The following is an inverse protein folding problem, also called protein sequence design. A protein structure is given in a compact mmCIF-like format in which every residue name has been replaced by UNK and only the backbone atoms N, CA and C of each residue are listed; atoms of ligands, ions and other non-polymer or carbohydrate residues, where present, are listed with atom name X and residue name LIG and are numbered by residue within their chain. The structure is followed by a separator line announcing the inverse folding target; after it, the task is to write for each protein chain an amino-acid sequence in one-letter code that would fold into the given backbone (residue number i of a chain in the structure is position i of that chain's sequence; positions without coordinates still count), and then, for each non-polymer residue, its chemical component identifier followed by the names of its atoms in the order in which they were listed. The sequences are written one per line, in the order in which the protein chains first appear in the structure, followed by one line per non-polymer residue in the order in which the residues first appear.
data_IF_342079245168
#
_entry.id   IF_342079245168
#
_cell.length_a   1.000
_cell.length_b   1.000
_cell.length_c   1.000
_cell.angle_alpha   90.00
_cell.angle_beta   90.00
_cell.angle_gamma   90.00
#
_symmetry.space_group_name_H-M   'P 1'
#
loop_
_entity.id
_entity.type
_entity.pdbx_description
1 polymer ?
#
# COMPACT_ATOMS: atom_id res chain seq x y z
N UNK A 1 -39.70 10.18 13.82
CA UNK A 1 -38.83 10.64 13.26
C UNK A 1 -37.90 9.61 13.06
N UNK A 2 -37.26 8.68 11.66
CA UNK A 2 -36.17 7.73 11.45
C UNK A 2 -34.86 8.51 12.03
N UNK A 3 -34.05 7.80 13.01
CA UNK A 3 -32.67 8.05 13.08
C UNK A 3 -32.03 7.92 11.55
N UNK A 4 -31.22 8.89 10.93
CA UNK A 4 -30.76 8.49 10.16
C UNK A 4 -29.92 7.17 9.98
N UNK A 5 -30.07 6.26 9.15
CA UNK A 5 -28.77 5.21 8.78
C UNK A 5 -27.62 5.72 9.40
N UNK A 6 -27.04 5.39 10.43
CA UNK A 6 -25.40 6.10 10.71
C UNK A 6 -24.94 4.83 9.58
N UNK A 7 -23.89 5.26 8.59
CA UNK A 7 -23.21 4.85 7.63
C UNK A 7 -21.90 3.98 8.40
N UNK A 8 -21.68 2.53 7.28
CA UNK A 8 -20.78 2.10 8.34
C UNK A 8 -18.87 2.81 8.04
N UNK A 9 -18.28 3.32 9.00
CA UNK A 9 -17.13 3.99 8.68
C UNK A 9 -16.22 3.38 8.08
N UNK A 10 -16.08 2.30 8.39
CA UNK A 10 -14.69 1.38 8.15
C UNK A 10 -15.17 0.49 6.72
N UNK A 11 -16.52 0.53 6.73
CA UNK A 11 -17.13 -0.07 5.11
C UNK A 11 -16.71 1.00 4.21
N UNK A 12 -17.43 2.21 4.25
CA UNK A 12 -16.73 3.30 3.83
C UNK A 12 -15.20 3.49 3.61
N UNK A 13 -14.27 3.43 4.44
CA UNK A 13 -12.73 3.58 4.45
C UNK A 13 -12.39 2.11 3.73
N UNK A 14 -12.77 0.99 3.66
CA UNK A 14 -12.34 0.14 3.06
C UNK A 14 -12.80 -0.06 1.25
N UNK A 15 -14.11 0.82 0.90
CA UNK A 15 -14.44 1.50 -0.11
C UNK A 15 -13.70 2.12 -1.07
N UNK A 16 -13.65 2.60 0.01
CA UNK A 16 -12.04 3.81 -0.72
C UNK A 16 -10.84 3.86 -0.84
N UNK A 17 -10.46 2.75 -0.44
CA UNK A 17 -8.55 1.91 -0.66
C UNK A 17 -8.83 1.66 -1.86
N UNK A 18 -9.93 0.82 -2.00
CA UNK A 18 -10.61 0.24 -3.33
C UNK A 18 -10.06 1.13 -4.75
N UNK A 19 -11.02 2.07 -4.26
CA UNK A 19 -11.43 3.15 -5.16
C UNK A 19 -10.38 4.23 -5.33
N UNK A 20 -9.60 4.48 -4.37
CA UNK A 20 -8.21 5.44 -4.58
C UNK A 20 -7.15 4.67 -5.17
N UNK A 21 -7.16 3.28 -5.15
CA UNK A 21 -6.17 1.76 -6.16
C UNK A 21 -6.09 1.73 -6.92
N UNK A 22 -7.64 1.92 -7.48
CA UNK A 22 -7.77 1.91 -8.68
C UNK A 22 -7.60 3.06 -9.53
N UNK A 23 -7.72 4.33 -9.22
CA UNK A 23 -8.16 5.36 -10.20
C UNK A 23 -7.10 6.70 -9.65
N UNK A 24 -6.10 6.61 -8.29
CA UNK A 24 -5.28 7.50 -7.84
C UNK A 24 -6.33 8.41 -6.88
N UNK A 25 -5.48 9.44 -6.13
CA UNK A 25 -6.04 10.22 -5.66
C UNK A 25 -6.83 11.28 -6.82
N UNK A 26 -6.00 12.15 -7.48
CA UNK A 26 -6.64 13.27 -8.67
C UNK A 26 -7.75 12.67 -9.80
N UNK A 27 -8.17 11.20 -9.99
CA UNK A 27 -8.80 10.35 -10.57
C UNK A 27 -10.43 10.11 -9.66
N UNK A 28 -9.93 10.61 -8.69
CA UNK A 28 -11.83 10.12 -7.91
C UNK A 28 -12.47 11.62 -7.66
N UNK A 29 -13.03 11.88 -7.99
CA UNK A 29 -14.37 13.20 -7.60
C UNK A 29 -14.65 12.91 -5.95
N UNK A 30 -15.36 14.19 -5.44
CA UNK A 30 -16.00 13.47 -3.86
C UNK A 30 -17.65 12.76 -4.67
N UNK A 31 -18.22 13.77 -5.62
CA UNK A 31 -19.34 12.51 -6.14
C UNK A 31 -19.39 11.58 -6.63
N UNK A 32 -17.55 11.06 -7.16
CA UNK A 32 -18.10 9.69 -6.86
C UNK A 32 -17.89 8.87 -5.74
N UNK A 33 -17.10 9.44 -4.40
CA UNK A 33 -16.69 9.05 -3.29
C UNK A 33 -18.33 8.88 -2.86
N UNK A 34 -19.38 9.94 -2.70
CA UNK A 34 -20.65 9.51 -2.42
C UNK A 34 -21.10 8.47 -2.75
N UNK A 35 -21.36 8.55 -4.14
CA UNK A 35 -21.62 7.22 -5.14
C UNK A 35 -21.34 6.00 -4.85
N UNK A 36 -20.03 6.05 -4.21
CA UNK A 36 -19.59 4.93 -4.35
C UNK A 36 -19.45 4.13 -3.32
N UNK A 37 -19.40 4.83 -1.99
CA UNK A 37 -19.33 4.72 -0.48
C UNK A 37 -20.84 4.28 -0.40
N UNK A 38 -21.84 4.98 -0.75
CA UNK A 38 -23.25 4.92 -0.61
C UNK A 38 -23.57 5.83 0.53
N UNK A 39 -22.78 7.26 0.65
CA UNK A 39 -23.03 8.20 1.97
C UNK A 39 -23.13 9.43 1.51
N UNK A 40 -23.97 9.91 2.39
CA UNK A 40 -24.08 11.80 2.12
C UNK A 40 -23.06 12.28 1.85
N UNK A 41 -22.97 13.32 1.39
CA UNK A 41 -21.75 14.39 1.19
C UNK A 41 -21.35 14.58 2.54
N UNK A 42 -22.53 15.51 3.33
CA UNK A 42 -22.15 16.26 4.55
C UNK A 42 -21.98 15.11 5.87
N UNK A 43 -22.16 13.99 5.67
CA UNK A 43 -21.65 12.83 6.45
C UNK A 43 -20.06 12.50 5.95
N UNK A 44 -19.49 12.75 4.97
CA UNK A 44 -18.25 12.50 4.58
C UNK A 44 -17.67 13.61 4.90
N UNK A 45 -18.01 14.80 4.84
CA UNK A 45 -17.18 15.81 5.51
C UNK A 45 -17.26 16.04 7.08
N UNK A 46 -18.50 15.72 7.53
CA UNK A 46 -18.52 15.74 9.11
C UNK A 46 -17.61 14.79 9.29
N UNK A 47 -17.48 13.78 9.04
CA UNK A 47 -16.32 12.29 9.38
C UNK A 47 -14.90 12.46 9.01
N UNK A 48 -14.82 12.78 7.95
CA UNK A 48 -13.27 12.62 7.23
C UNK A 48 -12.82 14.49 7.50
N UNK A 49 -13.72 15.73 7.10
CA UNK A 49 -13.29 17.02 6.94
C UNK A 49 -13.13 17.51 5.62
N UNK A 50 -12.36 16.43 4.74
CA UNK A 50 -12.60 16.39 3.41
C UNK A 50 -12.07 15.37 2.30
N UNK A 51 -11.71 15.34 1.24
CA UNK A 51 -11.28 14.59 0.03
C UNK A 51 -9.73 13.98 0.75
N UNK A 52 -9.33 14.86 0.86
CA UNK A 52 -8.10 14.68 1.47
C UNK A 52 -7.78 13.26 3.01
N UNK A 53 -8.36 14.27 3.69
CA UNK A 53 -8.42 13.58 4.97
C UNK A 53 -9.14 11.67 4.78
N UNK A 54 -9.89 11.64 3.97
CA UNK A 54 -10.57 10.26 3.39
C UNK A 54 -9.34 9.55 2.81
N UNK A 55 -8.87 9.99 2.12
CA UNK A 55 -7.84 9.09 1.57
C UNK A 55 -6.80 9.02 2.59
N UNK A 56 -6.39 10.22 3.28
CA UNK A 56 -5.23 9.56 4.91
C UNK A 56 -5.83 8.97 5.19
N UNK A 57 -7.00 8.23 5.64
CA UNK A 57 -7.41 7.66 6.21
C UNK A 57 -7.69 5.99 5.59
N UNK A 58 -7.87 6.16 4.28
CA UNK A 58 -7.81 5.18 3.27
C UNK A 58 -6.04 4.45 3.20
N UNK A 59 -5.69 5.38 3.25
CA UNK A 59 -4.17 4.93 2.96
C UNK A 59 -3.58 4.41 4.09
N UNK A 60 -3.56 5.06 5.45
CA UNK A 60 -3.08 4.20 6.91
C UNK A 60 -4.26 2.75 7.12
N UNK A 61 -5.73 3.01 6.26
CA UNK A 61 -6.28 1.72 6.48
C UNK A 61 -5.35 0.92 5.79
N UNK A 62 -5.30 0.86 4.43
CA UNK A 62 -4.36 -0.01 3.42
C UNK A 62 -2.92 -0.49 4.21
N UNK A 63 -2.31 0.26 4.64
CA UNK A 63 -1.10 0.31 5.56
C UNK A 63 -1.52 -0.73 6.54
N UNK A 64 -2.16 -0.68 7.58
CA UNK A 64 -2.57 -1.67 8.16
C UNK A 64 -3.05 -3.03 8.44
N UNK A 65 -3.85 -3.05 7.10
CA UNK A 65 -4.89 -4.40 6.21
C UNK A 65 -3.60 -5.09 5.34
N UNK A 66 -3.13 -4.77 4.57
CA UNK A 66 -2.07 -5.17 3.59
C UNK A 66 -0.92 -5.36 3.67
N UNK A 67 -0.32 -3.72 4.02
CA UNK A 67 1.57 -3.85 4.40
C UNK A 67 2.03 -4.78 5.88
N UNK A 68 0.78 -4.71 6.89
CA UNK A 68 1.31 -5.30 7.69
C UNK A 68 1.19 -6.46 7.99
N UNK A 69 0.70 -7.09 7.69
CA UNK A 69 0.87 -8.73 7.34
C UNK A 69 1.87 -9.22 6.18
N UNK A 70 2.13 -8.61 5.08
CA UNK A 70 3.11 -8.62 4.45
C UNK A 70 4.62 -8.41 5.50
N UNK A 71 4.54 -7.51 5.90
CA UNK A 71 5.61 -7.70 6.96
C UNK A 71 6.16 -8.64 8.37
N UNK A 72 4.69 -8.73 8.90
CA UNK A 72 4.99 -10.18 9.53
C UNK A 72 5.03 -11.68 9.01
N UNK A 73 4.72 -11.75 6.99
CA UNK A 73 5.24 -12.91 6.57
C UNK A 73 6.81 -12.78 6.29
N UNK A 74 7.40 -11.42 6.05
CA UNK A 74 8.85 -11.37 5.44
C UNK A 74 9.57 -11.52 6.56
N UNK A 75 9.20 -11.60 7.94
CA UNK A 75 9.98 -11.63 9.31
C UNK A 75 10.12 -13.36 9.02
N UNK A 76 9.66 -13.99 8.58
CA UNK A 76 9.27 -15.86 8.53
C UNK A 76 10.47 -16.06 7.40
N UNK A 77 10.97 -15.13 6.21
CA UNK A 77 11.18 -15.05 4.92
C UNK A 77 12.45 -16.41 4.90
N UNK A 78 13.02 -17.43 4.41
CA UNK A 78 13.70 -18.31 4.70
C UNK A 78 14.95 -18.04 3.53
N UNK A 79 14.53 -17.00 2.74
CA UNK A 79 15.09 -16.53 1.43
C UNK A 79 15.19 -15.34 0.90
N UNK A 80 15.92 -14.55 -0.08
CA UNK A 80 15.52 -13.38 -0.54
C UNK A 80 14.58 -13.65 -1.76
N UNK A 81 14.52 -15.05 -2.32
CA UNK A 81 13.42 -15.48 -3.65
C UNK A 81 11.78 -15.25 -2.88
N UNK A 82 12.07 -15.86 -1.76
CA UNK A 82 10.81 -15.87 -0.64
C UNK A 82 10.28 -14.20 -0.60
N UNK A 83 11.04 -13.72 -0.05
CA UNK A 83 11.15 -12.64 0.57
C UNK A 83 10.58 -11.42 -1.05
N UNK A 84 10.99 -11.42 -1.90
CA UNK A 84 10.85 -10.82 -3.09
C UNK A 84 9.46 -11.82 -3.81
N UNK A 85 9.13 -12.27 -3.73
CA UNK A 85 7.73 -13.47 -4.10
C UNK A 85 6.67 -12.44 -3.43
N UNK A 86 6.85 -12.86 -1.84
CA UNK A 86 5.75 -11.66 -0.81
C UNK A 86 5.68 -10.88 -1.15
N UNK A 87 6.39 -9.83 -1.24
CA UNK A 87 6.65 -8.48 -1.54
C UNK A 87 5.85 -8.03 -3.52
N UNK A 88 6.30 -8.89 -4.18
CA UNK A 88 5.49 -9.12 -5.39
C UNK A 88 4.21 -9.34 -5.58
N UNK A 89 3.51 -10.39 -4.66
CA UNK A 89 2.44 -10.84 -4.70
C UNK A 89 0.99 -10.07 -3.79
N UNK A 90 1.71 -9.28 -2.77
CA UNK A 90 1.04 -8.40 -1.72
C UNK A 90 0.06 -7.15 -2.36
N UNK A 91 -0.96 -7.06 -2.02
CA UNK A 91 -1.55 -5.59 -2.64
C UNK A 91 -0.74 -4.62 -1.93
N UNK A 92 -0.14 -3.88 -2.73
CA UNK A 92 0.74 -2.59 -2.50
C UNK A 92 0.28 -1.51 -3.62
N UNK A 93 -1.20 -1.82 -4.18
CA UNK A 93 -1.25 -0.41 -5.20
C UNK A 93 -2.04 0.36 -4.68
N UNK A 94 -2.35 0.90 -3.26
CA UNK A 94 -2.77 2.53 -3.12
C UNK A 94 -1.60 2.90 -2.56
N UNK A 95 -0.60 1.99 -1.93
CA UNK A 95 0.77 2.50 -1.76
C UNK A 95 1.91 3.17 -2.68
N UNK A 96 1.69 2.42 -4.10
CA UNK A 96 2.38 2.70 -4.94
C UNK A 96 2.07 3.72 -5.63
N UNK A 97 0.42 4.10 -5.69
CA UNK A 97 0.20 5.14 -6.34
C UNK A 97 0.32 6.40 -5.55
N UNK A 98 0.34 6.29 -4.04
CA UNK A 98 0.34 6.92 -3.22
C UNK A 98 1.78 8.12 -3.53
N UNK A 99 2.99 6.84 -2.87
CA UNK A 99 4.32 7.45 -3.45
C UNK A 99 4.63 7.88 -4.64
N UNK A 100 3.72 7.64 -6.05
CA UNK A 100 4.20 8.45 -7.45
C UNK A 100 3.46 9.78 -7.68
N UNK A 101 2.38 9.51 -6.95
CA UNK A 101 1.07 11.04 -7.50
C UNK A 101 0.98 11.61 -6.11
N UNK A 102 0.65 11.43 -5.03
CA UNK A 102 0.73 12.01 -3.86
C UNK A 102 1.84 12.62 -3.11
N UNK A 103 2.56 11.66 -2.41
CA UNK A 103 3.95 11.99 -1.69
C UNK A 103 4.62 13.36 -2.17
N UNK A 104 4.68 13.61 -3.71
CA UNK A 104 5.82 14.69 -4.01
C UNK A 104 5.14 15.75 -3.84
N UNK A 105 3.49 15.65 -3.52
CA UNK A 105 3.04 17.45 -3.32
C UNK A 105 2.43 17.41 -1.71
N UNK A 106 2.10 16.02 -0.87
CA UNK A 106 1.80 16.36 0.47
C UNK A 106 2.71 15.62 1.21
N UNK A 107 3.33 16.09 2.16
CA UNK A 107 4.15 16.07 3.09
C UNK A 107 3.88 14.67 4.36
N UNK A 108 2.80 14.97 4.28
CA UNK A 108 2.16 13.63 5.57
C UNK A 108 1.82 12.58 4.94
N UNK A 109 1.15 12.45 3.52
CA UNK A 109 1.41 11.17 2.52
C UNK A 109 2.73 10.47 2.25
N UNK A 110 3.41 11.32 1.79
CA UNK A 110 5.16 11.19 1.64
C UNK A 110 5.74 10.22 3.20
N UNK A 111 5.57 10.72 4.07
CA UNK A 111 5.59 10.68 5.29
C UNK A 111 5.27 8.78 5.35
N UNK A 112 3.56 8.49 5.42
CA UNK A 112 3.19 7.54 5.80
C UNK A 112 3.89 6.60 4.76
N UNK A 113 4.21 7.08 3.18
CA UNK A 113 4.59 6.39 2.17
C UNK A 113 6.12 5.30 2.89
N UNK A 114 7.12 6.56 3.09
CA UNK A 114 8.60 6.25 3.29
C UNK A 114 8.68 5.61 4.43
N UNK A 115 7.74 5.48 5.86
CA UNK A 115 7.42 4.59 6.59
C UNK A 115 7.13 3.20 6.20
N UNK A 116 5.90 3.17 5.27
CA UNK A 116 5.87 1.98 4.95
C UNK A 116 6.76 1.05 4.15
N UNK A 117 7.53 1.85 3.12
CA UNK A 117 8.93 1.49 2.33
C UNK A 117 10.27 0.84 3.61
N UNK A 118 10.41 1.84 4.56
CA UNK A 118 11.61 1.41 5.34
C UNK A 118 11.21 0.68 6.21
N UNK A 119 9.98 -0.03 6.41
CA UNK A 119 9.52 -1.15 7.04
C UNK A 119 9.55 -2.41 6.97
N UNK A 120 9.20 -2.53 5.29
CA UNK A 120 9.41 -3.51 4.05
C UNK A 120 10.94 -3.78 4.37
N UNK A 121 12.21 -2.49 4.28
CA UNK A 121 13.23 -2.76 4.00
C UNK A 121 14.02 -3.78 5.36
N UNK A 122 13.52 -2.76 6.26
CA UNK A 122 14.51 -3.63 7.55
C UNK A 122 13.56 -4.76 7.82
N UNK A 123 12.07 -5.00 7.37
CA UNK A 123 12.04 -6.45 7.14
C UNK A 123 12.26 -7.77 6.78
N UNK A 124 13.29 -6.85 5.29
CA UNK A 124 13.81 -8.26 4.78
C UNK A 124 15.09 -8.41 5.10
N UNK A 125 15.70 -6.76 5.56
CA UNK A 125 17.21 -7.17 6.10
C UNK A 125 17.32 -7.74 7.59
N UNK A 126 15.83 -7.87 8.41
CA UNK A 126 16.30 -8.52 9.38
C UNK A 126 16.10 -10.15 9.47
N UNK A 127 15.32 -10.25 8.40
CA UNK A 127 14.69 -12.00 7.81
C UNK A 127 16.14 -12.31 7.33
N UNK A 128 16.58 -11.74 6.34
CA UNK A 128 18.01 -12.28 5.45
C UNK A 128 19.51 -11.97 6.22
N UNK A 129 19.26 -11.26 7.07
CA UNK A 129 20.55 -10.89 8.07
C UNK A 129 21.66 -10.33 7.08
N UNK A 130 20.58 -9.40 6.26
CA UNK A 130 21.45 -8.70 5.23
C UNK A 130 21.80 -7.58 5.68
N UNK A 131 22.75 -6.35 4.93
CA UNK A 131 23.08 -4.86 4.99
C UNK A 131 21.60 -4.08 4.39
N UNK A 132 21.55 -3.15 4.87
CA UNK A 132 20.14 -2.42 4.85
C UNK A 132 20.11 -1.73 3.20
N UNK A 133 21.07 -1.03 2.95
CA UNK A 133 21.83 -0.97 0.90
C UNK A 133 21.08 -1.81 0.31
N UNK A 134 21.44 -3.56 0.66
CA UNK A 134 20.90 -4.17 -0.04
C UNK A 134 19.75 -4.60 0.14
N UNK A 135 18.99 -5.09 1.29
CA UNK A 135 17.44 -5.36 1.68
C UNK A 135 16.52 -4.09 0.80
N UNK A 136 17.52 -2.70 0.85
CA UNK A 136 16.32 -1.83 0.31
C UNK A 136 16.55 -1.54 -1.91
N UNK A 137 18.10 -2.40 -1.56
CA UNK A 137 17.71 -2.38 -3.55
C UNK A 137 17.02 -3.76 -3.63
N UNK A 138 16.32 -4.86 -2.80
CA UNK A 138 16.05 -5.96 -3.20
C UNK A 138 14.15 -5.24 -2.91
N UNK A 139 13.99 -4.14 -2.32
CA UNK A 139 12.63 -3.96 -2.40
C UNK A 139 12.28 -2.98 -3.45
N UNK A 140 13.35 -2.28 -4.00
CA UNK A 140 13.46 -1.30 -5.13
C UNK A 140 13.32 -2.04 -6.70
N UNK A 141 13.69 -3.17 -6.55
CA UNK A 141 13.89 -4.74 -7.33
C UNK A 141 12.24 -4.96 -7.61
N UNK A 142 11.86 -5.73 -6.02
CA UNK A 142 10.40 -6.17 -6.47
C UNK A 142 10.08 -5.18 -6.61
N UNK A 143 9.24 -3.84 -6.37
CA UNK A 143 8.73 -3.20 -6.90
C UNK A 143 8.81 -2.61 -8.17
N UNK A 144 9.45 -2.19 -8.59
CA UNK A 144 9.71 -2.54 -10.20
C UNK A 144 9.41 -3.53 -11.31
N UNK A 145 9.33 -4.90 -10.15
CA UNK A 145 8.54 -6.29 -11.18
C UNK A 145 7.34 -5.77 -11.00
N UNK A 146 6.65 -5.35 -10.22
CA UNK A 146 5.22 -5.00 -9.99
C UNK A 146 4.69 -3.80 -11.14
N UNK A 147 5.83 -2.90 -10.94
CA UNK A 147 5.22 -1.62 -11.96
C UNK A 147 5.26 -2.31 -13.30
N UNK A 148 6.02 -3.19 -13.97
CA UNK A 148 6.62 -3.76 -15.17
C UNK A 148 5.65 -4.54 -15.46
N UNK A 149 4.24 -5.33 -14.68
CA UNK A 149 3.18 -6.13 -14.55
C UNK A 149 3.49 -7.69 -15.06
N UNK A 150 4.96 -8.09 -14.50
CA UNK A 150 4.90 -9.43 -15.05
C UNK A 150 5.93 -10.37 -13.86
N UNK A 151 5.29 -10.31 -12.99
CA UNK A 151 6.12 -10.68 -11.55
C UNK A 151 6.25 -12.08 -11.50
N UNK A 152 5.93 -13.44 -12.62
CA UNK A 152 6.50 -14.46 -12.46
C UNK A 152 7.48 -14.54 -13.05
N UNK A 153 8.08 -13.68 -14.40
CA UNK A 153 8.64 -13.61 -15.15
C UNK A 153 10.23 -12.87 -14.42
N UNK A 154 10.52 -11.84 -13.67
CA UNK A 154 11.12 -11.34 -13.07
C UNK A 154 11.56 -12.19 -11.55
N UNK A 155 10.88 -12.44 -10.93
CA UNK A 155 10.73 -13.32 -9.74
C UNK A 155 11.43 -14.19 -9.91
N UNK A 156 11.26 -15.29 -10.70
CA UNK A 156 11.61 -16.23 -11.60
C UNK A 156 13.45 -16.00 -11.93
N UNK A 157 13.72 -14.94 -12.78
CA UNK A 157 15.40 -15.00 -12.85
C UNK A 157 15.91 -14.29 -12.13
N UNK A 158 15.88 -13.11 -10.97
CA UNK A 158 15.97 -12.99 -9.65
C UNK A 158 16.06 -14.36 -8.81
N UNK A 159 15.52 -15.16 -8.64
CA UNK A 159 15.59 -16.38 -8.25
C UNK A 159 16.76 -17.40 -8.82
N UNK A 160 16.55 -17.17 -9.54
CA UNK A 160 17.76 -18.10 -10.21
C UNK A 160 19.13 -17.68 -10.26
N UNK A 161 19.67 -16.39 -10.05
CA UNK A 161 20.64 -15.43 -10.09
C UNK A 161 21.11 -15.29 -8.17
N UNK A 162 19.78 -14.93 -7.00
CA UNK A 162 20.18 -14.86 -6.38
C UNK A 162 20.29 -16.12 -4.77
N UNK A 163 20.36 -17.21 -5.66
CA UNK A 163 20.32 -18.46 -5.39
C UNK A 163 21.92 -18.63 -4.35
N UNK A 164 22.98 -17.88 -5.38
CA UNK A 164 24.56 -18.26 -4.53
C UNK A 164 24.91 -17.01 -3.74
N UNK A 165 23.78 -15.92 -2.86
CA UNK A 165 24.38 -15.20 -2.19
C UNK A 165 24.06 -15.59 -0.57
N UNK A 166 24.01 -17.07 -0.55
CA UNK A 166 23.46 -17.68 0.54
C UNK A 166 24.92 -18.56 1.27
#
# INVERSE_FOLDING_TARGET
MGRPRAFDEDEAVRAAVDLFGGRAYDGVSVDDLVSHLGVHRNSLYKTFGSKRGLYLTALRRHLADDVRPLLDALAGAPDAATALRLVTSADLGLLLLAAVERAPADAEVASEVNAALAAVDRAIADALGVPADLATALTSAALGVLLRGNPDGVATALTRHLAPLT
#
